data_IF_171679904003
#
_entry.id   IF_171679904003
#
_cell.length_a   1.000
_cell.length_b   1.000
_cell.length_c   1.000
_cell.angle_alpha   90.00
_cell.angle_beta   90.00
_cell.angle_gamma   90.00
#
_symmetry.space_group_name_H-M   'P 1'
#
loop_
_entity.id
_entity.type
_entity.pdbx_description
1 polymer ?
#
# COMPACT_ATOMS: atom_id res chain seq x y z
N UNK A 1 23.27 2.45 -30.15
CA UNK A 1 23.04 2.58 -28.71
C UNK A 1 22.76 4.15 -28.76
N UNK A 2 21.42 4.17 -28.12
CA UNK A 2 20.46 5.29 -28.11
C UNK A 2 21.08 6.17 -27.19
N UNK A 3 21.28 7.24 -27.67
CA UNK A 3 21.20 8.72 -26.69
C UNK A 3 20.65 9.15 -25.34
N UNK A 4 21.08 9.28 -24.42
CA UNK A 4 20.62 9.51 -23.22
C UNK A 4 19.05 10.26 -22.66
N UNK A 5 19.67 11.20 -23.97
CA UNK A 5 18.15 11.75 -24.69
C UNK A 5 16.86 11.47 -25.07
N UNK A 6 17.45 10.48 -25.73
CA UNK A 6 16.03 9.72 -26.96
C UNK A 6 15.57 8.56 -25.89
N UNK A 7 16.18 8.10 -24.71
CA UNK A 7 15.68 7.47 -24.01
C UNK A 7 15.17 8.03 -22.64
N UNK A 8 15.49 9.18 -22.31
CA UNK A 8 14.42 10.14 -21.48
C UNK A 8 13.31 10.26 -22.22
N UNK A 9 13.30 11.05 -23.38
CA UNK A 9 11.88 11.10 -24.28
C UNK A 9 11.19 10.11 -24.16
N UNK A 10 11.54 8.67 -24.80
CA UNK A 10 10.89 7.84 -24.64
C UNK A 10 10.10 6.80 -23.37
N UNK A 11 10.94 7.57 -22.49
CA UNK A 11 10.31 7.11 -20.70
C UNK A 11 9.36 8.41 -20.50
N UNK A 12 9.11 9.50 -20.95
CA UNK A 12 8.35 10.56 -20.57
C UNK A 12 7.53 10.29 -21.70
N UNK A 13 7.49 10.19 -22.91
CA UNK A 13 6.39 9.62 -23.79
C UNK A 13 5.63 8.28 -22.85
N UNK A 14 6.27 6.99 -22.81
CA UNK A 14 5.43 6.46 -22.06
C UNK A 14 4.87 6.34 -21.19
N UNK A 15 5.39 7.06 -19.82
CA UNK A 15 4.43 7.37 -18.86
C UNK A 15 3.68 8.33 -19.03
N UNK A 16 3.64 9.49 -19.88
CA UNK A 16 2.64 10.28 -20.39
C UNK A 16 1.18 9.20 -20.84
N UNK A 17 1.88 8.74 -21.85
CA UNK A 17 0.86 7.94 -22.71
C UNK A 17 0.21 6.84 -21.72
N UNK A 18 1.05 5.90 -20.10
CA UNK A 18 0.32 5.18 -20.00
C UNK A 18 -0.44 5.76 -18.42
N UNK A 19 -0.12 6.97 -18.60
CA UNK A 19 -1.52 7.82 -17.14
C UNK A 19 -2.38 8.14 -17.79
N UNK A 20 -2.53 8.43 -19.44
CA UNK A 20 -3.31 8.95 -20.20
C UNK A 20 -4.51 8.16 -20.52
N UNK A 21 -4.15 6.37 -20.72
CA UNK A 21 -4.62 5.33 -20.98
C UNK A 21 -5.53 5.25 -19.63
N UNK A 22 -4.78 5.24 -18.72
CA UNK A 22 -5.47 4.63 -16.81
C UNK A 22 -6.40 6.21 -16.54
N UNK A 23 -6.09 7.25 -17.35
CA UNK A 23 -7.02 8.41 -16.91
C UNK A 23 -8.13 7.94 -17.99
N UNK A 24 -7.95 7.34 -18.99
CA UNK A 24 -9.35 7.07 -19.79
C UNK A 24 -10.25 5.81 -19.62
N UNK A 25 -9.13 4.88 -18.55
CA UNK A 25 -9.96 3.38 -18.56
C UNK A 25 -9.43 3.31 -17.24
N UNK A 26 -10.52 3.57 -16.35
CA UNK A 26 -9.74 3.54 -14.49
C UNK A 26 -9.04 2.69 -13.97
N UNK A 27 -9.65 1.08 -14.49
CA UNK A 27 -9.23 -0.44 -14.25
C UNK A 27 -7.35 -0.04 -14.49
N UNK A 28 -6.65 0.45 -15.37
CA UNK A 28 -5.64 0.07 -15.69
C UNK A 28 -4.92 1.31 -14.39
N UNK A 29 -5.44 2.24 -13.95
CA UNK A 29 -4.68 3.06 -12.71
C UNK A 29 -4.23 1.32 -11.47
N UNK A 30 -4.33 0.81 -11.80
CA UNK A 30 -4.02 -0.18 -10.55
C UNK A 30 -2.53 -0.50 -11.14
N UNK A 31 -2.14 -0.89 -12.59
CA UNK A 31 -0.98 -1.39 -12.83
C UNK A 31 0.15 -0.42 -13.20
N UNK A 32 -0.81 0.88 -13.52
CA UNK A 32 -0.10 2.21 -13.75
C UNK A 32 0.51 3.21 -12.39
N UNK A 33 -0.64 3.68 -12.36
CA UNK A 33 -0.80 4.42 -10.92
C UNK A 33 -0.93 3.80 -9.58
N UNK A 34 -0.86 2.99 -9.56
CA UNK A 34 -0.79 2.15 -8.10
C UNK A 34 0.91 1.72 -7.71
N UNK A 35 1.66 1.57 -8.81
CA UNK A 35 2.76 1.23 -8.41
C UNK A 35 3.62 2.66 -8.23
N UNK A 36 3.19 3.57 -8.72
CA UNK A 36 3.77 4.99 -8.51
C UNK A 36 3.27 5.27 -6.74
N UNK A 37 2.27 5.00 -6.50
CA UNK A 37 1.91 5.48 -5.34
C UNK A 37 2.21 4.48 -4.06
N UNK A 38 2.85 3.01 -4.34
CA UNK A 38 3.05 2.00 -3.45
C UNK A 38 4.65 1.79 -3.47
N UNK A 39 5.66 2.18 -4.44
CA UNK A 39 6.81 1.50 -4.56
C UNK A 39 7.66 3.03 -4.90
N UNK A 40 7.55 3.16 -6.31
CA UNK A 40 8.15 3.97 -7.16
C UNK A 40 9.25 5.12 -6.51
N UNK A 41 8.27 6.10 -5.81
CA UNK A 41 9.19 7.03 -5.15
C UNK A 41 10.35 6.83 -4.03
N UNK A 42 9.94 5.58 -3.04
CA UNK A 42 10.61 5.36 -2.03
C UNK A 42 11.46 4.68 -2.56
N UNK A 43 11.59 3.53 -3.38
CA UNK A 43 12.60 2.79 -3.93
C UNK A 43 13.99 3.84 -4.56
N UNK A 44 13.21 5.07 -5.44
CA UNK A 44 13.90 6.05 -5.55
C UNK A 44 14.82 6.74 -4.70
N UNK A 45 14.02 7.39 -3.14
CA UNK A 45 15.04 7.66 -2.59
C UNK A 45 15.67 6.63 -1.59
N UNK A 46 15.88 5.27 -1.34
CA UNK A 46 17.21 4.26 -1.05
C UNK A 46 17.91 3.98 -1.93
N UNK A 47 17.18 4.24 -3.44
CA UNK A 47 18.73 4.07 -4.42
C UNK A 47 19.35 5.13 -4.29
N UNK A 48 18.97 6.71 -3.78
CA UNK A 48 19.78 7.87 -3.58
C UNK A 48 20.40 7.76 -2.38
N UNK A 49 20.07 7.45 -1.91
CA UNK A 49 20.50 7.66 0.03
C UNK A 49 21.42 6.46 -0.24
N UNK A 50 21.49 5.47 -0.50
CA UNK A 50 22.29 4.60 -0.17
C UNK A 50 22.69 3.88 1.09
N UNK A 51 20.92 3.87 2.06
CA UNK A 51 21.32 3.30 3.16
C UNK A 51 21.84 2.16 3.60
N UNK A 52 22.42 1.95 4.52
CA UNK A 52 23.61 0.48 4.68
C UNK A 52 22.12 -0.38 5.22
N UNK A 53 21.22 -0.65 4.48
CA UNK A 53 20.13 -1.85 4.18
C UNK A 53 20.49 -3.06 4.05
N UNK A 54 19.81 -4.26 4.26
CA UNK A 54 19.85 -5.02 3.44
C UNK A 54 18.93 -5.41 2.49
N UNK A 55 18.65 -6.42 1.67
CA UNK A 55 17.69 -6.25 0.13
C UNK A 55 16.03 -6.31 0.68
N UNK A 56 16.13 -6.81 1.57
CA UNK A 56 14.59 -7.20 2.57
C UNK A 56 14.18 -5.78 3.16
N UNK A 57 14.65 -5.01 3.80
CA UNK A 57 14.97 -3.78 4.35
C UNK A 57 13.87 -2.42 3.45
N UNK A 58 15.41 -2.99 2.16
CA UNK A 58 15.13 -1.60 1.44
C UNK A 58 13.79 -1.87 0.68
N UNK A 59 13.06 -2.92 0.29
CA UNK A 59 11.79 -3.29 -0.16
C UNK A 59 10.96 -2.47 0.90
N UNK A 60 10.26 -3.06 1.94
CA UNK A 60 10.11 -2.95 3.38
C UNK A 60 9.73 -1.32 3.06
N UNK A 61 11.17 -0.74 3.03
CA UNK A 61 11.22 0.51 3.59
C UNK A 61 10.83 1.07 2.15
N UNK A 62 11.02 0.95 1.27
CA UNK A 62 11.01 1.87 -0.27
C UNK A 62 9.45 1.38 -0.27
N UNK A 63 8.53 0.60 0.30
CA UNK A 63 6.36 1.07 0.23
C UNK A 63 6.25 1.83 1.53
N UNK A 64 6.51 2.10 2.86
CA UNK A 64 6.58 2.71 3.72
C UNK A 64 6.90 4.22 3.25
N UNK A 65 8.26 4.60 2.41
CA UNK A 65 8.35 5.81 1.85
C UNK A 65 7.53 6.24 0.95
N UNK A 66 7.21 5.76 0.25
CA UNK A 66 6.09 5.82 -1.14
C UNK A 66 4.92 6.40 -0.65
N UNK A 67 4.53 5.52 0.35
CA UNK A 67 2.91 5.62 0.99
C UNK A 67 3.00 7.20 1.42
N UNK A 68 4.16 7.33 2.26
CA UNK A 68 3.82 8.63 3.13
C UNK A 68 4.57 9.61 2.06
N UNK A 69 5.53 9.66 0.90
CA UNK A 69 5.45 10.67 -0.04
C UNK A 69 4.10 10.72 -0.99
N UNK A 70 3.87 9.47 -1.24
CA UNK A 70 2.49 9.91 -1.88
C UNK A 70 1.01 10.59 -1.81
N UNK A 71 0.44 9.62 -0.58
CA UNK A 71 -0.25 10.72 0.34
C UNK A 71 0.19 12.20 0.63
N UNK A 72 1.36 12.57 1.16
CA UNK A 72 1.63 14.12 1.30
C UNK A 72 1.68 15.00 0.08
N UNK A 73 2.05 14.05 -0.87
CA UNK A 73 2.24 14.67 -2.55
C UNK A 73 0.74 15.13 -2.74
N UNK A 74 -0.11 14.13 -2.60
CA UNK A 74 -1.63 14.17 -3.20
C UNK A 74 -2.28 15.35 -2.10
N UNK A 75 -1.90 15.59 -1.07
CA UNK A 75 -2.90 16.50 -0.06
C UNK A 75 -2.32 17.56 -0.16
N UNK A 76 -0.59 17.61 -0.40
CA UNK A 76 -0.28 19.46 -0.62
C UNK A 76 -1.02 19.86 -1.89
N UNK A 77 -0.83 19.12 -3.01
CA UNK A 77 -1.68 19.23 -4.18
C UNK A 77 -3.28 19.69 -3.71
N UNK A 78 -3.80 18.76 -3.49
CA UNK A 78 -5.48 19.25 -3.14
C UNK A 78 -5.81 20.21 -2.15
N UNK A 79 -5.25 20.72 -1.29
CA UNK A 79 -4.86 21.61 -0.91
C UNK A 79 -4.80 23.27 -1.64
N UNK A 80 -3.69 22.78 -2.59
CA UNK A 80 -3.03 24.64 -3.32
C UNK A 80 -4.11 23.76 -4.53
N UNK A 81 -4.81 22.88 -4.84
CA UNK A 81 -5.66 23.18 -6.23
C UNK A 81 -7.12 23.15 -5.88
N UNK A 82 -7.48 23.35 -4.06
CA UNK A 82 -8.63 24.26 -3.46
C UNK A 82 -9.70 22.76 -3.68
N UNK A 83 -9.34 21.36 -3.76
CA UNK A 83 -10.03 20.30 -4.01
C UNK A 83 -9.12 19.40 -3.73
N UNK A 84 -9.67 17.93 -3.77
CA UNK A 84 -9.46 16.53 -3.62
C UNK A 84 -10.25 15.80 -5.04
N UNK A 85 -9.27 15.04 -5.63
CA UNK A 85 -10.23 14.30 -6.98
C UNK A 85 -8.77 13.58 -7.57
N UNK A 86 -9.53 12.82 -8.70
CA UNK A 86 -8.53 11.91 -9.81
C UNK A 86 -7.86 12.72 -10.52
N UNK A 87 -8.49 14.02 -10.62
CA UNK A 87 -7.16 14.92 -11.57
C UNK A 87 -6.19 15.25 -10.69
N UNK A 88 -6.17 15.85 -9.34
CA UNK A 88 -4.97 15.91 -9.10
C UNK A 88 -4.06 14.38 -8.46
N UNK A 89 -5.09 13.58 -8.16
CA UNK A 89 -3.96 12.44 -8.31
C UNK A 89 -3.12 12.13 -9.37
N UNK A 90 -3.33 11.89 -10.21
CA UNK A 90 -2.68 11.83 -12.03
C UNK A 90 -1.83 13.05 -12.39
N UNK A 91 -1.90 14.44 -11.38
CA UNK A 91 -0.84 15.07 -11.35
C UNK A 91 0.03 14.27 -10.65
N UNK A 92 -0.32 14.44 -9.52
CA UNK A 92 0.75 13.62 -8.47
C UNK A 92 1.55 12.69 -9.18
N UNK A 93 0.62 11.48 -9.45
CA UNK A 93 1.55 10.64 -10.02
C UNK A 93 2.42 10.88 -11.68
N UNK A 94 2.39 12.12 -12.27
CA UNK A 94 2.78 12.22 -13.19
C UNK A 94 4.41 12.75 -12.47
N UNK A 95 4.10 13.92 -11.41
CA UNK A 95 5.42 13.93 -10.27
C UNK A 95 6.39 12.95 -9.97
N UNK A 96 5.06 11.92 -9.50
CA UNK A 96 6.11 11.06 -8.53
C UNK A 96 6.95 10.03 -9.50
N UNK A 97 6.57 9.57 -11.23
CA UNK A 97 6.82 9.17 -12.30
C UNK A 97 8.29 10.18 -12.53
N UNK A 98 8.89 10.92 -11.95
CA UNK A 98 10.58 12.10 -12.42
C UNK A 98 11.18 10.77 -12.37
N UNK A 99 11.52 10.12 -10.88
CA UNK A 99 12.29 8.95 -10.87
C UNK A 99 12.36 8.27 -12.49
N UNK A 100 11.51 7.38 -12.56
CA UNK A 100 11.84 6.74 -13.92
C UNK A 100 12.50 7.63 -15.16
N UNK A 101 11.85 8.97 -15.56
CA UNK A 101 12.38 9.43 -16.39
C UNK A 101 13.92 9.68 -16.01
N UNK A 102 14.18 9.97 -15.04
CA UNK A 102 15.74 10.29 -14.62
C UNK A 102 16.42 9.14 -14.83
N UNK A 103 15.77 7.86 -14.33
CA UNK A 103 16.52 6.96 -14.38
C UNK A 103 17.07 6.21 -16.19
N UNK A 104 16.12 6.52 -16.81
CA UNK A 104 16.56 6.23 -18.15
C UNK A 104 16.70 7.36 -18.98
N UNK A 105 17.24 8.71 -18.27
CA UNK A 105 18.39 9.41 -18.81
C UNK A 105 19.63 9.23 -18.35
N UNK A 106 19.89 8.91 -17.47
CA UNK A 106 20.75 8.32 -17.05
C UNK A 106 21.29 6.81 -16.98
N UNK A 107 20.97 6.15 -17.96
CA UNK A 107 20.73 4.47 -18.19
C UNK A 107 21.00 4.11 -16.95
N UNK A 108 19.96 4.30 -15.80
CA UNK A 108 19.71 3.17 -15.22
C UNK A 108 19.35 2.51 -15.25
N UNK A 109 19.68 1.29 -14.97
CA UNK A 109 19.01 -0.42 -15.34
C UNK A 109 17.94 -0.53 -14.13
N UNK A 110 16.90 -1.37 -14.13
CA UNK A 110 16.40 -1.66 -12.87
C UNK A 110 17.03 -2.75 -12.12
N UNK A 111 17.21 -2.49 -10.85
CA UNK A 111 18.06 -3.44 -10.26
C UNK A 111 17.49 -4.99 -10.18
N UNK A 112 18.69 -5.88 -10.87
CA UNK A 112 18.30 -7.24 -11.48
C UNK A 112 17.31 -8.03 -10.26
N UNK A 113 16.49 -8.79 -10.14
CA UNK A 113 15.61 -9.61 -9.73
C UNK A 113 16.45 -10.62 -8.88
N UNK A 114 17.48 -10.83 -9.23
CA UNK A 114 18.77 -11.58 -8.17
C UNK A 114 19.17 -10.95 -6.99
N UNK A 115 19.10 -9.89 -6.91
CA UNK A 115 19.42 -8.45 -5.80
C UNK A 115 18.54 -9.04 -4.21
N UNK A 116 16.90 -9.93 -5.22
CA UNK A 116 16.28 -10.60 -4.07
C UNK A 116 16.13 -12.19 -3.80
N UNK A 117 17.00 -12.59 -4.22
CA UNK A 117 17.62 -14.03 -4.23
C UNK A 117 18.14 -14.20 -2.80
N UNK A 118 18.86 -12.94 -2.77
CA UNK A 118 19.45 -13.62 -1.19
C UNK A 118 18.55 -12.98 0.04
N UNK A 119 17.35 -12.51 -0.12
CA UNK A 119 16.39 -12.07 0.96
C UNK A 119 14.72 -13.26 0.64
N UNK A 120 15.42 -14.38 0.01
CA UNK A 120 14.56 -15.99 -0.25
C UNK A 120 13.16 -15.82 1.05
N UNK A 121 13.83 -16.08 2.49
CA UNK A 121 12.88 -16.20 3.35
C UNK A 121 11.94 -14.87 3.82
N UNK A 122 12.32 -13.88 3.53
CA UNK A 122 11.84 -12.75 3.66
C UNK A 122 10.96 -12.66 2.89
N UNK A 123 10.90 -12.75 2.06
CA UNK A 123 10.33 -12.75 0.70
C UNK A 123 8.95 -13.42 0.79
N UNK A 124 9.29 -15.32 1.13
CA UNK A 124 8.19 -15.61 1.52
C UNK A 124 7.30 -15.51 2.39
N UNK A 125 8.03 -15.23 3.72
CA UNK A 125 7.33 -15.02 5.01
C UNK A 125 6.29 -13.36 4.41
N UNK A 126 6.63 -12.69 3.81
CA UNK A 126 6.04 -11.23 3.43
C UNK A 126 4.63 -11.74 2.42
N UNK A 127 5.08 -12.70 1.35
CA UNK A 127 4.25 -13.39 0.84
C UNK A 127 3.08 -14.34 1.13
N UNK A 128 3.18 -14.76 2.05
CA UNK A 128 2.63 -15.30 3.66
C UNK A 128 1.81 -14.50 4.35
N UNK A 129 2.91 -13.71 4.79
CA UNK A 129 1.68 -12.47 5.50
C UNK A 129 0.32 -11.72 4.26
N UNK A 130 0.76 -11.06 3.07
CA UNK A 130 0.08 -10.70 2.23
C UNK A 130 -1.00 -11.64 1.73
N UNK A 131 -0.85 -12.74 1.96
CA UNK A 131 -1.59 -14.20 1.55
C UNK A 131 -2.68 -14.07 2.57
N UNK A 132 -2.43 -14.03 3.93
CA UNK A 132 -3.28 -14.46 5.19
C UNK A 132 -4.24 -13.28 5.37
N UNK A 133 -3.18 -11.63 5.36
CA UNK A 133 -4.02 -11.20 5.83
C UNK A 133 -5.06 -10.44 4.20
N UNK A 134 -4.50 -10.62 3.27
CA UNK A 134 -5.31 -10.21 1.83
C UNK A 134 -6.86 -11.09 1.92
N UNK A 135 -6.51 -12.38 2.42
CA UNK A 135 -7.64 -13.22 2.85
C UNK A 135 -8.49 -12.99 3.89
N UNK A 136 -7.87 -13.13 4.67
CA UNK A 136 -8.79 -12.20 6.34
C UNK A 136 -9.60 -11.09 5.80
N UNK A 137 -9.06 -10.44 5.29
CA UNK A 137 -9.69 -9.04 5.05
C UNK A 137 -10.57 -9.31 3.60
N UNK A 138 -10.31 -10.14 2.97
CA UNK A 138 -10.83 -10.33 1.47
C UNK A 138 -12.23 -10.73 2.18
N UNK A 139 -12.41 -11.67 2.81
CA UNK A 139 -13.34 -12.63 3.13
C UNK A 139 -14.05 -11.93 4.24
N UNK A 140 -14.17 -11.43 5.50
CA UNK A 140 -14.25 -10.86 5.92
C UNK A 140 -14.38 -9.18 6.21
N UNK A 141 -13.74 -8.51 5.76
CA UNK A 141 -14.14 -6.83 6.09
C UNK A 141 -15.37 -6.52 5.45
N UNK A 142 -16.10 -6.83 4.06
CA UNK A 142 -16.85 -6.38 3.80
C UNK A 142 -18.19 -7.26 2.75
N UNK A 143 -18.94 -7.90 2.98
CA UNK A 143 -19.39 -8.91 2.31
C UNK A 143 -20.97 -8.53 2.14
N UNK A 144 -21.39 -8.26 1.07
CA UNK A 144 -22.96 -8.15 0.36
C UNK A 144 -23.35 -9.49 0.34
N UNK A 145 -24.84 -9.06 1.77
CA UNK A 145 -25.28 -10.45 1.44
C UNK A 145 -26.91 -9.96 0.79
N UNK A 146 -27.93 -10.91 0.71
CA UNK A 146 -29.23 -10.49 0.18
C UNK A 146 -29.39 -9.74 1.83
N UNK A 147 -29.27 -9.59 3.24
CA UNK A 147 -30.18 -8.81 4.27
C UNK A 147 -29.51 -7.56 4.12
N UNK A 148 -28.59 -7.87 3.64
CA UNK A 148 -27.09 -6.48 3.87
C UNK A 148 -26.00 -6.36 3.54
N UNK A 149 -25.05 -6.05 4.61
CA UNK A 149 -23.90 -6.07 4.34
C UNK A 149 -23.57 -6.78 5.65
N UNK A 150 -22.16 -7.43 5.69
CA UNK A 150 -21.26 -8.02 7.19
C UNK A 150 -20.34 -7.84 7.03
N UNK A 151 -19.86 -7.33 8.42
CA UNK A 151 -18.56 -7.47 8.28
C UNK A 151 -17.87 -8.21 9.35
N UNK A 152 -17.10 -9.08 9.65
CA UNK A 152 -16.21 -9.92 10.49
C UNK A 152 -15.66 -9.54 11.65
N UNK A 153 -15.69 -10.21 12.92
CA UNK A 153 -14.32 -9.59 14.06
C UNK A 153 -14.35 -8.64 14.37
N UNK A 154 -13.06 -7.83 14.64
CA UNK A 154 -13.03 -6.90 15.33
C UNK A 154 -13.00 -5.43 14.09
N UNK A 155 -13.51 -5.74 13.18
CA UNK A 155 -13.07 -4.82 12.05
C UNK A 155 -14.57 -4.21 12.06
N UNK A 156 -15.85 -4.94 12.58
CA UNK A 156 -17.45 -4.44 12.62
C UNK A 156 -17.43 -2.86 13.30
N UNK A 157 -16.54 -3.26 14.23
CA UNK A 157 -16.52 -1.92 15.41
C UNK A 157 -15.94 -0.70 14.85
N UNK A 158 -15.06 -0.54 14.01
CA UNK A 158 -13.96 0.64 13.29
C UNK A 158 -14.27 0.75 11.93
N UNK A 159 -14.54 -0.26 11.21
CA UNK A 159 -14.51 0.09 9.41
C UNK A 159 -15.40 0.86 9.13
N UNK A 160 -16.90 1.26 9.85
CA UNK A 160 -17.63 2.58 9.15
C UNK A 160 -17.04 3.47 9.25
N UNK A 161 -16.30 4.47 10.84
CA UNK A 161 -15.46 5.11 10.86
C UNK A 161 -14.37 5.33 9.59
N UNK A 162 -13.65 4.57 9.40
CA UNK A 162 -12.80 4.62 8.24
C UNK A 162 -13.39 4.42 6.97
N UNK A 163 -14.32 3.59 6.58
CA UNK A 163 -15.17 3.65 4.98
C UNK A 163 -15.50 4.68 5.04
N UNK A 164 -16.00 5.70 6.20
CA UNK A 164 -17.12 6.92 6.34
C UNK A 164 -15.49 7.91 5.35
N UNK A 165 -14.87 7.50 6.31
CA UNK A 165 -13.84 8.85 6.28
C UNK A 165 -13.13 8.88 4.60
N UNK A 166 -13.09 7.54 4.41
CA UNK A 166 -12.76 7.42 3.00
C UNK A 166 -13.47 7.61 1.60
N UNK A 167 -14.33 7.64 1.84
CA UNK A 167 -15.63 7.49 1.07
C UNK A 167 -16.43 9.29 0.81
N UNK A 168 -15.86 9.86 1.99
CA UNK A 168 -16.82 11.09 1.57
C UNK A 168 -15.28 11.76 0.71
N UNK A 169 -14.28 11.44 1.32
CA UNK A 169 -13.50 11.98 0.38
C UNK A 169 -13.39 11.82 -1.53
N UNK A 170 -13.75 10.44 -1.47
CA UNK A 170 -14.13 10.28 -2.95
C UNK A 170 -15.56 10.75 -3.51
N UNK A 171 -16.69 11.26 -2.43
CA UNK A 171 -17.54 11.95 -3.21
C UNK A 171 -16.98 13.36 -3.54
N UNK A 172 -16.34 13.71 -3.08
CA UNK A 172 -15.50 15.23 -3.83
C UNK A 172 -16.08 16.09 -2.22
N UNK A 173 -16.78 15.84 -1.69
CA UNK A 173 -17.29 17.09 -0.45
C UNK A 173 -16.83 16.82 1.04
N UNK A 174 -15.60 16.15 0.82
CA UNK A 174 -14.87 15.94 2.54
C UNK A 174 -13.43 15.87 2.69
N UNK A 175 -12.87 17.55 2.09
CA UNK A 175 -11.38 17.39 1.78
C UNK A 175 -11.25 18.80 2.43
N UNK A 176 -10.38 19.46 3.35
CA UNK A 176 -9.55 18.15 4.73
C UNK A 176 -10.93 17.54 5.05
N UNK A 177 -10.71 16.55 5.18
CA UNK A 177 -11.78 15.42 6.05
C UNK A 177 -11.89 16.30 7.42
N UNK A 178 -13.74 16.52 7.42
CA UNK A 178 -14.60 16.55 8.56
C UNK A 178 -14.99 15.17 8.74
N UNK A 179 -15.64 15.06 10.44
CA UNK A 179 -16.20 14.18 10.78
C UNK A 179 -17.16 13.26 9.93
N UNK A 180 -16.80 12.47 9.46
CA UNK A 180 -18.52 11.99 8.48
C UNK A 180 -19.58 11.70 9.10
N UNK A 181 -19.63 11.10 10.48
CA UNK A 181 -20.61 10.98 11.24
C UNK A 181 -21.30 11.65 12.67
N UNK A 182 -20.03 13.02 12.23
CA UNK A 182 -21.03 13.81 13.41
C UNK A 182 -20.34 15.23 13.04
N UNK A 183 -21.94 16.20 12.52
CA UNK A 183 -21.95 17.22 11.79
C UNK A 183 -21.10 18.09 12.78
N UNK A 184 -20.22 19.50 12.52
CA UNK A 184 -19.51 20.43 12.51
C UNK A 184 -18.51 20.05 13.28
N UNK A 185 -17.78 19.06 13.60
CA UNK A 185 -16.56 18.39 14.23
C UNK A 185 -15.38 18.22 13.49
N UNK A 186 -14.16 19.06 13.55
CA UNK A 186 -13.19 18.55 12.58
C UNK A 186 -12.67 16.98 13.01
N UNK A 187 -11.98 16.40 12.17
CA UNK A 187 -11.78 15.19 11.99
C UNK A 187 -10.51 15.06 13.08
N UNK A 188 -10.22 14.81 14.30
CA UNK A 188 -9.31 14.54 15.21
C UNK A 188 -8.51 13.16 15.08
N UNK A 189 -9.02 12.37 14.56
CA UNK A 189 -8.88 11.37 14.13
C UNK A 189 -7.51 11.13 13.17
N UNK A 190 -6.27 10.39 13.34
CA UNK A 190 -5.61 9.88 12.33
C UNK A 190 -6.35 9.10 11.04
N UNK A 191 -6.64 10.45 9.97
CA UNK A 191 -7.27 10.13 8.50
C UNK A 191 -5.67 9.38 7.50
N UNK A 192 -4.50 9.87 8.15
CA UNK A 192 -3.80 9.10 6.53
C UNK A 192 -3.83 8.09 5.74
N UNK A 193 -4.12 6.88 6.94
CA UNK A 193 -4.17 5.45 6.10
C UNK A 193 -5.56 5.68 5.13
N UNK A 194 -6.62 6.26 5.55
CA UNK A 194 -8.13 6.07 5.16
C UNK A 194 -7.91 7.62 3.70
N UNK A 195 -7.05 8.02 3.73
CA UNK A 195 -7.08 9.11 2.44
C UNK A 195 -5.93 8.26 1.69
N UNK A 196 -4.92 7.58 2.22
CA UNK A 196 -3.96 6.68 1.26
C UNK A 196 -5.18 5.49 0.25
N UNK A 197 -5.85 4.68 1.10
CA UNK A 197 -6.86 4.11 0.47
C UNK A 197 -7.73 4.90 -0.44
N UNK A 198 -8.47 5.83 -0.03
CA UNK A 198 -9.37 6.81 -0.83
C UNK A 198 -8.07 7.25 -2.09
N UNK A 199 -7.36 7.72 -1.97
CA UNK A 199 -6.22 7.89 -3.28
C UNK A 199 -6.48 6.90 -4.39
N UNK A 200 -5.88 5.95 -3.96
CA UNK A 200 -5.84 4.49 -4.59
C UNK A 200 -7.20 4.00 -5.17
N UNK A 201 -8.39 4.03 -4.60
CA UNK A 201 -9.76 4.16 -4.88
C UNK A 201 -10.30 5.04 -6.34
N UNK A 202 -9.91 6.10 -5.63
CA UNK A 202 -9.85 6.96 -7.10
C UNK A 202 -9.66 7.02 -8.06
N UNK A 203 -8.21 6.69 -8.18
CA UNK A 203 -7.18 6.54 -9.37
C UNK A 203 -8.16 5.55 -10.17
N UNK A 204 -8.35 4.62 -9.11
CA UNK A 204 -8.95 3.25 -10.32
C UNK A 204 -10.26 3.46 -10.45
N UNK A 205 -11.42 4.55 -9.63
CA UNK A 205 -13.00 4.51 -9.56
C UNK A 205 -13.35 3.30 -9.69
N UNK A 206 -12.55 2.92 -8.32
CA UNK A 206 -13.66 2.12 -7.52
C UNK A 206 -13.89 2.31 -6.47
N UNK A 207 -14.50 1.50 -5.45
CA UNK A 207 -15.25 1.71 -3.85
C UNK A 207 -13.99 1.42 -3.24
N UNK A 208 -13.80 2.23 -1.74
CA UNK A 208 -12.70 2.43 -1.28
C UNK A 208 -12.44 0.83 -0.49
N UNK A 209 -13.27 0.13 -0.14
CA UNK A 209 -13.26 -1.33 0.13
C UNK A 209 -11.93 -1.60 -0.20
N UNK A 210 -12.23 -2.63 -1.48
CA UNK A 210 -10.87 -3.26 -2.53
C UNK A 210 -9.38 -2.73 -2.05
N UNK A 211 -9.39 -1.27 -2.02
CA UNK A 211 -8.34 -0.26 -1.68
C UNK A 211 -7.86 -0.60 -0.28
N UNK A 212 -8.70 -0.15 0.34
CA UNK A 212 -7.98 -0.28 1.75
C UNK A 212 -7.69 -2.12 2.20
N UNK A 213 -8.15 -3.26 1.70
CA UNK A 213 -7.74 -4.70 1.87
C UNK A 213 -6.08 -4.45 1.20
N UNK A 214 -6.19 -4.28 -0.15
CA UNK A 214 -4.70 -4.24 -0.86
C UNK A 214 -3.71 -3.79 -0.60
N UNK A 215 -4.43 -2.07 0.53
CA UNK A 215 -3.19 -0.99 1.02
C UNK A 215 -2.71 -1.92 2.49
N UNK A 216 -3.84 -2.59 3.25
CA UNK A 216 -3.55 -3.05 4.24
C UNK A 216 -2.34 -4.48 4.14
N UNK A 217 -3.21 -5.40 3.05
CA UNK A 217 -2.02 -6.24 2.73
C UNK A 217 -0.63 -5.80 2.36
N UNK A 218 -0.67 -4.79 1.53
CA UNK A 218 0.84 -4.50 1.08
C UNK A 218 1.75 -3.76 2.20
N UNK A 219 1.01 -3.23 3.26
CA UNK A 219 1.72 -2.61 4.37
C UNK A 219 2.20 -3.87 5.60
N UNK A 220 1.40 -4.79 5.68
CA UNK A 220 1.30 -5.90 6.98
C UNK A 220 2.86 -6.55 5.70
N UNK A 221 2.49 -7.05 4.53
CA UNK A 221 3.93 -7.56 3.91
C UNK A 221 5.32 -6.34 4.23
N UNK A 222 5.08 -5.53 4.22
CA UNK A 222 6.17 -4.34 4.20
C UNK A 222 6.71 -4.18 5.73
N UNK A 223 5.48 -4.84 6.53
CA UNK A 223 5.98 -5.03 7.98
C UNK A 223 6.76 -5.93 8.29
N UNK A 224 6.90 -7.14 7.96
CA UNK A 224 6.94 -8.00 7.93
C UNK A 224 8.74 -8.24 7.41
N UNK A 225 8.92 -7.75 6.11
CA UNK A 225 10.25 -7.12 5.16
C UNK A 225 11.23 -6.29 6.28
N UNK A 226 10.44 -5.59 7.03
CA UNK A 226 11.21 -4.62 7.79
C UNK A 226 11.76 -5.16 9.17
N UNK A 227 10.76 -5.89 9.66
CA UNK A 227 11.16 -6.51 10.67
C UNK A 227 12.10 -7.50 10.64
N UNK A 228 12.02 -8.25 9.99
CA UNK A 228 13.11 -9.55 9.35
C UNK A 228 14.50 -8.52 9.17
N UNK A 229 14.22 -7.68 8.43
CA UNK A 229 15.96 -6.59 8.05
C UNK A 229 16.22 -5.99 9.39
N UNK A 230 15.59 -5.99 10.44
CA UNK A 230 15.38 -5.18 11.73
C UNK A 230 16.23 -6.35 12.40
N UNK A 231 15.66 -7.42 12.45
CA UNK A 231 16.14 -8.73 13.33
C UNK A 231 17.42 -9.21 12.74
N UNK A 232 17.99 -9.17 11.94
CA UNK A 232 18.58 -9.68 10.63
C UNK A 232 20.13 -8.92 11.58
N UNK A 233 19.84 -7.90 11.95
CA UNK A 233 20.83 -6.52 12.09
C UNK A 233 20.90 -6.70 13.28
N UNK A 234 20.72 -6.93 14.56
CA UNK A 234 20.25 -7.10 15.61
C UNK A 234 20.79 -8.21 16.19
N UNK A 235 20.91 -9.39 15.77
CA UNK A 235 21.60 -10.79 16.39
C UNK A 235 22.89 -11.08 15.36
N UNK A 236 23.55 -11.72 16.23
CA UNK A 236 25.23 -12.25 15.11
C UNK A 236 24.78 -13.75 14.68
N UNK A 237 24.57 -14.35 15.45
CA UNK A 237 24.38 -16.09 14.96
C UNK A 237 22.63 -16.51 14.80
N UNK A 238 22.66 -17.28 13.98
CA UNK A 238 21.47 -17.86 13.74
C UNK A 238 20.38 -16.60 13.30
N UNK A 239 21.25 -15.84 12.23
CA UNK A 239 20.33 -14.52 12.33
C UNK A 239 19.13 -14.48 11.10
N UNK A 240 19.01 -15.73 10.49
CA UNK A 240 17.79 -15.87 9.82
C UNK A 240 16.51 -16.24 9.84
N UNK A 241 17.32 -17.35 11.04
CA UNK A 241 16.10 -17.79 11.29
C UNK A 241 15.16 -17.57 12.62
N UNK A 242 15.73 -16.27 13.40
CA UNK A 242 15.70 -15.74 14.68
C UNK A 242 14.78 -14.35 13.94
N UNK A 243 15.01 -14.60 12.84
CA UNK A 243 14.80 -13.00 12.09
C UNK A 243 13.15 -13.51 11.60
N UNK A 244 13.43 -14.54 10.67
CA UNK A 244 11.89 -15.17 9.91
C UNK A 244 10.89 -15.28 11.56
N UNK A 245 11.09 -15.83 12.82
CA UNK A 245 10.67 -15.93 13.99
C UNK A 245 9.97 -14.44 14.27
N UNK A 246 10.65 -13.46 14.44
CA UNK A 246 10.58 -12.27 14.81
C UNK A 246 9.96 -11.69 13.77
N UNK A 247 9.77 -11.23 12.89
CA UNK A 247 8.84 -11.09 11.94
C UNK A 247 7.42 -12.38 12.00
N UNK A 248 7.26 -13.43 12.22
CA UNK A 248 6.31 -14.27 12.15
C UNK A 248 5.62 -13.53 13.62
N UNK A 249 6.45 -13.78 14.56
CA UNK A 249 5.31 -13.66 16.14
C UNK A 249 4.87 -11.96 15.80
N UNK A 250 5.53 -10.56 15.20
CA UNK A 250 5.05 -9.83 14.73
C UNK A 250 4.18 -9.36 14.59
N UNK A 251 3.32 -10.28 13.41
CA UNK A 251 2.62 -10.66 12.41
C UNK A 251 1.14 -11.35 13.54
N UNK A 252 1.70 -12.57 13.56
CA UNK A 252 1.04 -13.68 14.15
C UNK A 252 0.83 -13.85 15.62
N UNK A 253 2.11 -13.13 16.67
CA UNK A 253 1.39 -13.34 17.86
C UNK A 253 0.56 -12.41 18.59
N UNK A 254 0.11 -11.49 18.26
CA UNK A 254 -0.64 -10.66 18.79
C UNK A 254 -1.83 -10.95 19.38
N UNK A 255 -2.47 -12.00 18.99
CA UNK A 255 -3.96 -12.00 19.29
C UNK A 255 -4.24 -13.92 19.63
N UNK A 256 -3.43 -14.46 18.89
CA UNK A 256 -3.39 -16.42 19.41
C UNK A 256 -4.64 -16.80 18.84
N UNK A 257 -5.97 -15.55 18.40
CA UNK A 257 -7.06 -15.87 17.47
C UNK A 257 -6.94 -17.24 16.21
N UNK A 258 -6.15 -17.66 15.62
CA UNK A 258 -5.20 -18.67 15.01
C UNK A 258 -5.52 -20.17 16.16
N UNK A 259 -5.52 -20.27 17.09
CA UNK A 259 -6.16 -21.15 18.25
C UNK A 259 -7.23 -21.42 18.53
N UNK A 260 -7.89 -20.28 18.82
CA UNK A 260 -9.30 -20.27 18.78
C UNK A 260 -9.91 -20.93 17.53
N UNK A 261 -9.68 -20.69 16.40
CA UNK A 261 -10.00 -20.69 14.91
C UNK A 261 -9.80 -22.35 14.62
N UNK A 262 -9.14 -22.99 15.33
CA UNK A 262 -8.67 -24.54 15.09
C UNK A 262 -9.13 -25.30 15.80
N UNK A 263 -9.63 -24.89 17.52
CA UNK A 263 -10.70 -25.28 17.65
C UNK A 263 -12.08 -25.09 17.61
N UNK A 264 -12.53 -24.04 16.86
CA UNK A 264 -13.93 -23.88 15.85
C UNK A 264 -13.70 -24.77 14.79
N UNK A 265 -13.22 -24.81 13.82
CA UNK A 265 -12.63 -25.86 13.12
C UNK A 265 -13.26 -27.69 13.53
N UNK A 266 -12.74 -27.54 14.56
CA UNK A 266 -12.47 -28.76 14.81
C UNK A 266 -14.05 -29.03 15.75
N UNK A 267 -14.93 -28.08 15.88
CA UNK A 267 -16.02 -28.47 16.56
C UNK A 267 -17.23 -28.52 15.52
N UNK A 268 -16.54 -28.41 14.40
CA UNK A 268 -17.43 -28.94 13.14
C UNK A 268 -17.94 -26.64 12.96
N UNK A 269 -18.09 -26.08 12.06
CA UNK A 269 -18.68 -24.63 11.83
C UNK A 269 -19.62 -24.32 12.16
N UNK A 270 -20.36 -24.64 13.72
CA UNK A 270 -21.71 -24.07 13.34
C UNK A 270 -22.57 -22.58 13.53
N UNK A 271 -21.45 -21.81 13.00
CA UNK A 271 -21.65 -20.45 12.78
C UNK A 271 -21.19 -19.64 11.52
N UNK A 272 -21.60 -17.84 11.26
CA UNK A 272 -20.94 -17.77 10.70
C UNK A 272 -19.45 -16.92 11.41
N UNK A 273 -18.64 -16.71 10.41
CA UNK A 273 -17.36 -16.21 10.49
C UNK A 273 -17.59 -14.31 10.65
#
# INVERSE_FOLDING_TARGET
>A
MINPSARAVLAVVGVAASLLAAWLLPPLAVVVVWPLLLVVPGWATLAATRPRIDGAGRLGLAIVLTIAISTHLVYWLSHLGGGYGRGVIFAAAAILALPIVVAAWRGLRPPPVSVLRGARPALLLAGLTALVVGLTLGVGLWRVTPTGITAGGTNWSDLGVHLSIAETLNAGANFPPDVPYFAGVPLTYHWFADFHAAILAEAASIFSIPAMIIQSTVLAAALALVVYSLARRLVRADARRVAALAAALAIFGGGMGYVRFIGDLSAGMEGPL
#
